data_IF_298848310064
#
_entry.id   IF_298848310064
#
_cell.length_a   1.000
_cell.length_b   1.000
_cell.length_c   1.000
_cell.angle_alpha   90.00
_cell.angle_beta   90.00
_cell.angle_gamma   90.00
#
_symmetry.space_group_name_H-M   'P 1'
#
loop_
_entity.id
_entity.type
_entity.pdbx_description
1 polymer ?
#
# COMPACT_ATOMS: atom_id res chain seq x y z
N UNK A 1 -10.14 -0.41 17.76
CA UNK A 1 -10.63 0.92 17.08
C UNK A 1 -10.40 2.45 17.56
N UNK A 2 -10.23 3.24 16.82
CA UNK A 2 -9.68 4.53 17.53
C UNK A 2 -11.23 5.41 17.43
N UNK A 3 -10.89 6.30 19.05
CA UNK A 3 -12.09 7.01 19.76
C UNK A 3 -11.83 8.61 18.74
N UNK A 4 -13.34 8.78 18.89
CA UNK A 4 -12.85 10.42 18.26
C UNK A 4 -12.18 11.54 18.42
N UNK A 5 -11.86 11.15 19.69
CA UNK A 5 -10.94 12.40 20.52
C UNK A 5 -9.36 11.97 20.15
N UNK A 6 -9.15 10.51 19.81
CA UNK A 6 -7.96 10.19 19.57
C UNK A 6 -7.52 10.59 17.50
N UNK A 7 -8.97 10.23 16.87
CA UNK A 7 -9.11 10.57 15.29
C UNK A 7 -9.04 12.19 15.59
N UNK A 8 -9.36 13.18 16.52
CA UNK A 8 -9.32 15.07 15.84
C UNK A 8 -7.83 15.22 16.61
N UNK A 9 -7.07 14.42 17.19
CA UNK A 9 -5.76 14.88 17.23
C UNK A 9 -4.91 14.59 15.97
N UNK A 10 -5.19 14.12 15.44
CA UNK A 10 -4.62 13.62 13.80
C UNK A 10 -4.89 14.35 12.55
N UNK A 11 -5.83 15.27 12.94
CA UNK A 11 -6.67 15.65 11.85
C UNK A 11 -5.32 16.93 11.21
N UNK A 12 -4.94 17.55 12.03
CA UNK A 12 -3.86 18.42 11.37
C UNK A 12 -2.85 17.93 10.55
N UNK A 13 -2.13 16.21 11.11
CA UNK A 13 -1.47 15.79 9.87
C UNK A 13 -1.82 15.38 9.08
N UNK A 14 -3.24 14.94 9.20
CA UNK A 14 -3.95 14.63 8.02
C UNK A 14 -3.98 15.56 6.88
N UNK A 15 -4.76 16.84 7.28
CA UNK A 15 -4.41 18.05 6.23
C UNK A 15 -3.46 18.23 5.75
N UNK A 16 -2.05 18.21 6.60
CA UNK A 16 -0.73 18.42 6.07
C UNK A 16 -0.49 17.43 4.76
N UNK A 17 -0.80 16.47 4.91
CA UNK A 17 -0.13 14.92 4.22
C UNK A 17 -0.83 15.22 3.44
N UNK A 18 -2.41 15.35 3.33
CA UNK A 18 -3.23 15.37 2.15
C UNK A 18 -3.39 16.59 0.95
N UNK A 19 -2.79 17.80 1.65
CA UNK A 19 -2.63 19.10 0.79
C UNK A 19 -4.23 19.77 0.30
N UNK A 20 -5.04 18.79 1.08
CA UNK A 20 -6.36 19.60 0.27
C UNK A 20 -7.03 20.75 0.71
N UNK A 21 -6.00 21.55 1.80
CA UNK A 21 -6.46 23.03 2.40
C UNK A 21 -7.94 22.95 2.90
N UNK A 22 -8.85 23.70 2.26
CA UNK A 22 -9.83 24.09 2.35
C UNK A 22 -10.81 23.21 1.70
N UNK A 23 -10.45 22.23 0.75
CA UNK A 23 -11.50 21.83 0.61
C UNK A 23 -12.00 20.41 1.73
N UNK A 24 -11.26 20.38 2.93
CA UNK A 24 -11.54 19.67 3.61
C UNK A 24 -12.54 20.53 4.86
N UNK A 25 -13.12 20.89 4.52
CA UNK A 25 -14.38 21.78 5.30
C UNK A 25 -15.38 21.57 4.39
N UNK A 26 -15.45 21.04 2.90
CA UNK A 26 -16.63 20.81 1.78
C UNK A 26 -16.87 19.00 2.11
N UNK A 27 -18.12 19.21 1.64
CA UNK A 27 -18.69 17.84 1.60
C UNK A 27 -17.60 16.45 0.59
N UNK A 28 -17.50 15.39 1.07
CA UNK A 28 -17.04 14.57 0.11
C UNK A 28 -17.25 14.43 -0.89
N UNK A 29 -18.64 14.25 -1.29
CA UNK A 29 -19.37 14.37 -2.75
C UNK A 29 -18.93 15.08 -3.66
N UNK A 30 -18.18 16.27 -3.19
CA UNK A 30 -17.82 17.41 -4.36
C UNK A 30 -16.19 16.97 -4.51
N UNK A 31 -15.73 16.05 -4.09
CA UNK A 31 -14.11 15.67 -4.24
C UNK A 31 -14.13 14.88 -5.52
N UNK A 32 -12.90 15.12 -5.81
CA UNK A 32 -12.54 14.64 -7.56
C UNK A 32 -12.02 13.26 -6.88
N UNK A 33 -11.77 12.04 -7.97
CA UNK A 33 -11.22 10.77 -7.43
C UNK A 33 -10.03 10.94 -6.86
N UNK A 34 -8.89 11.47 -6.85
CA UNK A 34 -7.53 11.76 -6.51
C UNK A 34 -7.56 12.75 -5.13
N UNK A 35 -8.72 13.77 -4.95
CA UNK A 35 -9.40 14.07 -3.76
C UNK A 35 -9.27 13.19 -2.92
N UNK A 36 -9.87 11.79 -3.40
CA UNK A 36 -11.03 10.91 -2.48
C UNK A 36 -9.35 9.93 -1.91
N UNK A 37 -8.83 9.64 -2.98
CA UNK A 37 -7.63 8.90 -3.12
C UNK A 37 -6.60 9.28 -2.03
N UNK A 38 -6.65 10.84 -2.00
CA UNK A 38 -5.33 11.54 -0.94
C UNK A 38 -5.80 11.51 0.43
N UNK A 39 -7.18 11.61 0.72
CA UNK A 39 -7.91 11.64 2.13
C UNK A 39 -7.68 10.09 2.46
N UNK A 40 -8.36 9.41 1.50
CA UNK A 40 -8.11 8.20 2.09
C UNK A 40 -6.67 7.45 3.32
N UNK A 41 -5.98 7.50 1.59
CA UNK A 41 -4.25 7.38 2.52
C UNK A 41 -4.08 8.54 3.38
N UNK A 42 -4.23 9.57 3.68
CA UNK A 42 -4.16 10.40 5.12
C UNK A 42 -4.93 9.64 6.20
N UNK A 43 -5.80 9.16 6.02
CA UNK A 43 -6.42 8.58 6.65
C UNK A 43 -6.41 7.54 7.71
N UNK A 44 -5.99 6.22 6.09
CA UNK A 44 -5.45 4.84 6.77
C UNK A 44 -4.18 4.99 7.08
N UNK A 45 -3.12 5.87 6.91
CA UNK A 45 -1.90 6.20 7.34
C UNK A 45 -1.38 6.36 8.27
N UNK A 46 -2.60 7.30 9.18
CA UNK A 46 -2.79 8.02 10.60
C UNK A 46 -2.79 6.71 11.71
N UNK A 47 -3.39 5.71 10.91
CA UNK A 47 -3.71 4.50 12.43
C UNK A 47 -2.66 3.37 12.27
N UNK A 48 -2.20 2.58 13.34
CA UNK A 48 -1.38 1.34 13.74
C UNK A 48 -2.51 0.32 13.33
N UNK A 49 -2.50 -0.75 12.38
CA UNK A 49 -3.28 -1.37 12.52
C UNK A 49 -2.45 -2.59 12.80
N UNK A 50 -3.35 -3.84 13.53
CA UNK A 50 -2.81 -5.29 13.68
C UNK A 50 -2.54 -6.03 12.73
N UNK A 51 -3.23 -5.74 11.48
CA UNK A 51 -3.46 -6.50 10.41
C UNK A 51 -4.05 -5.53 9.16
N UNK A 52 -3.11 -5.37 8.08
CA UNK A 52 -3.47 -4.31 7.23
C UNK A 52 -2.98 -5.55 5.68
N UNK A 53 -4.63 -5.42 5.11
CA UNK A 53 -5.41 -5.68 4.15
C UNK A 53 -5.11 -4.48 2.87
N UNK A 54 -4.40 -4.83 1.76
CA UNK A 54 -4.03 -3.56 0.88
C UNK A 54 -4.65 -4.57 -0.63
N UNK A 55 -5.62 -4.18 -1.50
CA UNK A 55 -5.95 -4.59 -2.88
C UNK A 55 -5.71 -3.56 -3.63
N UNK A 56 -5.34 -3.54 -4.76
CA UNK A 56 -4.96 -3.19 -5.66
C UNK A 56 -5.76 -1.75 -6.10
N UNK A 57 -5.08 -0.71 -5.65
CA UNK A 57 -6.18 0.73 -6.02
C UNK A 57 -5.93 1.87 -6.04
N UNK A 58 -4.25 2.20 -5.90
CA UNK A 58 -3.15 3.42 -5.12
C UNK A 58 -3.33 3.95 -6.48
N UNK A 59 -3.92 3.54 -7.80
CA UNK A 59 -3.34 4.31 -9.35
C UNK A 59 -3.73 5.52 -9.69
N UNK A 60 -4.62 6.29 -8.78
CA UNK A 60 -5.42 7.22 -9.48
C UNK A 60 -4.89 9.02 -8.32
N UNK A 61 -3.83 8.76 -8.24
CA UNK A 61 -3.12 10.12 -8.06
C UNK A 61 -2.00 10.64 -8.75
N UNK A 62 -1.34 11.80 -8.72
CA UNK A 62 -0.69 12.01 -9.00
C UNK A 62 0.78 11.45 -9.02
N UNK A 63 1.91 11.70 -9.07
CA UNK A 63 3.39 10.93 -9.24
C UNK A 63 4.21 11.91 -8.08
N UNK A 64 3.56 13.05 -8.03
CA UNK A 64 4.22 13.69 -6.66
C UNK A 64 3.68 13.08 -5.43
N UNK A 65 2.69 13.09 -5.24
CA UNK A 65 1.98 12.75 -4.21
C UNK A 65 2.29 11.01 -3.75
N UNK A 66 2.03 10.37 -5.30
CA UNK A 66 2.59 8.81 -4.94
C UNK A 66 4.09 8.28 -4.22
N UNK A 67 5.14 9.60 -4.91
CA UNK A 67 5.82 9.15 -3.62
C UNK A 67 6.09 9.85 -2.42
N UNK A 68 5.41 10.45 -2.02
CA UNK A 68 4.69 11.07 -0.85
C UNK A 68 4.10 10.10 0.80
N UNK A 69 3.34 9.30 -0.72
CA UNK A 69 2.43 8.03 0.27
C UNK A 69 2.88 6.85 -0.24
N UNK A 70 4.05 6.52 -0.82
CA UNK A 70 5.02 5.27 -0.79
C UNK A 70 5.57 5.76 0.95
N UNK A 71 6.41 6.35 1.05
CA UNK A 71 7.11 6.50 2.24
C UNK A 71 6.07 6.28 3.63
N UNK A 72 4.82 6.82 3.14
CA UNK A 72 4.03 6.73 4.42
C UNK A 72 3.38 5.16 4.55
N UNK A 73 2.94 4.13 3.31
CA UNK A 73 2.59 2.97 3.32
C UNK A 73 3.98 2.20 3.81
N UNK A 74 5.05 2.19 3.47
CA UNK A 74 5.97 1.88 3.82
C UNK A 74 6.01 1.27 5.68
N UNK A 75 5.99 2.95 6.05
CA UNK A 75 6.14 2.79 7.47
C UNK A 75 4.85 2.71 7.78
N UNK A 76 3.64 2.54 7.19
CA UNK A 76 2.13 2.05 7.93
C UNK A 76 2.55 0.18 8.52
N UNK A 77 2.91 -0.44 6.69
CA UNK A 77 3.30 -1.90 6.98
C UNK A 77 4.41 -2.30 8.09
N UNK A 78 5.66 -1.72 7.80
CA UNK A 78 6.37 -1.74 8.93
C UNK A 78 6.17 -1.76 10.76
N UNK A 79 5.02 -0.55 11.02
CA UNK A 79 4.05 -0.85 12.07
C UNK A 79 3.07 -2.12 11.92
N UNK A 80 2.37 -2.72 10.77
CA UNK A 80 1.65 -3.73 11.14
C UNK A 80 2.02 -5.12 11.60
N UNK A 81 1.49 -5.64 12.26
CA UNK A 81 1.84 -7.17 12.40
C UNK A 81 2.13 -7.93 11.46
N UNK A 82 0.82 -7.90 10.67
CA UNK A 82 0.23 -8.68 9.77
C UNK A 82 0.05 -7.55 7.99
N UNK A 83 0.83 -8.24 6.90
CA UNK A 83 0.59 -7.35 6.18
C UNK A 83 0.38 -8.44 4.89
N UNK A 84 -1.40 -8.02 4.53
CA UNK A 84 -1.90 -9.05 3.13
C UNK A 84 -1.91 -8.46 2.06
N UNK A 85 -1.64 -8.36 1.01
CA UNK A 85 -1.23 -7.43 0.21
C UNK A 85 -1.92 -8.22 -1.79
N UNK A 86 -2.71 -7.68 -2.20
CA UNK A 86 -3.00 -8.27 -3.45
C UNK A 86 -2.40 -7.35 -4.60
N UNK A 87 -1.74 -7.30 -5.42
CA UNK A 87 -0.74 -6.42 -6.23
C UNK A 87 -0.72 -7.31 -7.67
N UNK A 88 -0.90 -7.14 -8.95
CA UNK A 88 0.01 -7.53 -10.44
C UNK A 88 1.35 -6.62 -10.82
N UNK A 89 2.03 -5.65 -9.82
CA UNK A 89 2.81 -5.18 -9.15
C UNK A 89 3.97 -6.22 -8.75
N UNK A 90 4.84 -6.86 -9.55
CA UNK A 90 6.08 -7.81 -8.78
C UNK A 90 7.00 -7.01 -8.24
N UNK A 91 7.38 -5.87 -8.59
CA UNK A 91 7.78 -4.65 -7.74
C UNK A 91 7.56 -4.43 -6.40
N UNK A 92 6.09 -4.27 -6.12
CA UNK A 92 5.37 -3.83 -4.96
C UNK A 92 5.70 -5.11 -4.12
N UNK A 93 5.19 -6.29 -4.55
CA UNK A 93 5.16 -7.62 -3.54
C UNK A 93 6.50 -8.06 -3.44
N UNK A 94 7.55 -7.71 -4.27
CA UNK A 94 9.02 -8.00 -4.38
C UNK A 94 9.40 -6.76 -2.77
N UNK A 95 9.12 -5.72 -2.72
CA UNK A 95 9.38 -4.26 -1.82
C UNK A 95 8.70 -4.43 -0.35
N UNK A 96 7.18 -4.88 -0.74
CA UNK A 96 6.45 -4.93 0.65
C UNK A 96 6.38 -6.31 1.39
N UNK A 97 6.79 -7.43 0.66
CA UNK A 97 6.38 -8.97 1.36
C UNK A 97 7.50 -9.96 1.47
N UNK A 98 7.15 -10.59 2.34
CA UNK A 98 8.26 -11.65 2.19
C UNK A 98 7.59 -13.16 1.76
N UNK A 99 6.69 -13.00 1.35
CA UNK A 99 6.04 -14.56 0.74
C UNK A 99 5.12 -14.35 -0.16
N UNK A 100 4.75 -14.97 -0.67
CA UNK A 100 3.47 -14.62 -1.99
C UNK A 100 2.24 -16.59 -1.82
N UNK A 101 1.48 -15.74 -2.35
CA UNK A 101 0.17 -16.82 -2.47
C UNK A 101 0.11 -16.88 -3.80
N UNK A 102 -0.29 -17.87 -4.87
CA UNK A 102 -0.91 -17.87 -6.18
C UNK A 102 -1.85 -18.50 -5.89
N UNK A 103 -3.30 -17.94 -6.13
CA UNK A 103 -4.63 -18.21 -6.29
C UNK A 103 -5.31 -18.58 -7.47
N UNK A 104 -5.72 -19.67 -8.20
CA UNK A 104 -6.71 -19.83 -9.37
C UNK A 104 -7.90 -20.36 -9.02
N UNK A 105 -9.03 -19.74 -9.60
CA UNK A 105 -10.25 -19.75 -9.95
C UNK A 105 -10.31 -20.21 -7.85
N UNK A 106 -10.18 -19.43 -7.03
CA UNK A 106 -10.69 -19.92 -5.53
C UNK A 106 -9.78 -20.73 -5.34
N UNK A 107 -8.66 -21.56 -5.53
CA UNK A 107 -7.97 -22.58 -4.92
C UNK A 107 -6.62 -22.11 -5.09
N UNK A 108 -5.51 -22.02 -4.17
CA UNK A 108 -4.29 -22.34 -3.58
C UNK A 108 -3.39 -23.05 -4.97
N UNK A 109 -2.82 -22.41 -5.61
CA UNK A 109 -1.99 -23.57 -6.60
C UNK A 109 -0.74 -23.62 -6.22
N UNK A 110 -0.28 -22.15 -5.21
CA UNK A 110 1.44 -22.28 -4.60
C UNK A 110 1.56 -21.38 -3.65
N UNK A 111 2.45 -21.13 -2.37
CA UNK A 111 2.73 -20.64 -1.52
C UNK A 111 4.05 -20.79 -1.60
N UNK A 112 4.82 -19.69 -1.23
CA UNK A 112 6.33 -20.17 -1.21
C UNK A 112 6.99 -18.61 -1.10
N UNK A 113 8.02 -18.37 -1.31
CA UNK A 113 9.10 -17.20 -1.58
C UNK A 113 8.49 -16.40 -2.78
N UNK A 114 8.68 -15.33 -3.00
CA UNK A 114 8.15 -14.63 -3.78
C UNK A 114 8.41 -14.69 -5.08
N UNK A 115 9.83 -15.28 -5.26
CA UNK A 115 10.30 -15.23 -6.57
C UNK A 115 10.03 -16.29 -6.86
N UNK A 116 9.86 -17.15 -6.36
CA UNK A 116 9.69 -18.42 -6.32
C UNK A 116 7.94 -18.72 -7.27
N UNK A 117 7.03 -17.98 -6.45
CA UNK A 117 5.90 -17.85 -6.70
C UNK A 117 5.63 -17.29 -8.04
N UNK A 118 6.05 -16.11 -8.42
CA UNK A 118 6.07 -15.23 -9.60
C UNK A 118 6.53 -15.98 -10.28
N UNK A 119 7.73 -16.48 -10.22
CA UNK A 119 8.70 -17.18 -11.35
C UNK A 119 7.55 -18.67 -12.14
N UNK A 120 6.78 -19.26 -11.35
CA UNK A 120 5.60 -19.94 -11.51
C UNK A 120 4.28 -19.63 -12.25
N UNK A 121 4.27 -18.60 -11.74
CA UNK A 121 2.56 -17.61 -12.22
C UNK A 121 3.17 -16.77 -13.71
N UNK A 122 4.08 -16.41 -13.88
CA UNK A 122 4.37 -15.14 -14.80
C UNK A 122 5.39 -15.97 -15.50
N UNK A 123 6.31 -16.66 -15.21
CA UNK A 123 7.84 -17.04 -15.78
C UNK A 123 9.10 -16.89 -15.40
N UNK A 124 10.54 -17.48 -16.02
CA UNK A 124 11.49 -17.01 -15.49
C UNK A 124 11.89 -15.44 -15.56
N UNK A 125 11.70 -14.33 -16.31
CA UNK A 125 11.69 -13.11 -16.65
C UNK A 125 11.18 -12.81 -15.34
N UNK A 126 10.25 -12.22 -14.89
CA UNK A 126 9.31 -12.44 -13.48
C UNK A 126 10.38 -12.41 -12.26
N UNK A 127 10.72 -13.69 -12.14
CA UNK A 127 11.53 -14.17 -11.14
C UNK A 127 12.70 -13.48 -11.01
N UNK A 128 13.49 -13.20 -12.54
CA UNK A 128 14.46 -12.46 -12.04
C UNK A 128 14.24 -10.99 -11.82
N UNK A 129 13.42 -10.30 -12.49
CA UNK A 129 13.04 -8.68 -11.92
C UNK A 129 12.65 -8.75 -10.74
N UNK A 130 12.11 -9.76 -10.32
CA UNK A 130 12.03 -10.22 -8.42
C UNK A 130 13.20 -9.91 -8.00
N UNK A 131 13.64 -11.07 -8.27
CA UNK A 131 15.33 -11.34 -7.39
C UNK A 131 16.61 -9.72 -7.60
N UNK A 132 16.43 -9.26 -8.66
CA UNK A 132 16.98 -7.96 -8.68
C UNK A 132 16.40 -6.81 -7.76
N UNK A 133 15.18 -6.60 -7.99
CA UNK A 133 14.52 -5.75 -6.82
C UNK A 133 14.54 -6.40 -5.04
N UNK A 134 15.10 -7.57 -5.23
CA UNK A 134 15.27 -8.00 -3.50
C UNK A 134 16.74 -7.63 -3.12
N UNK A 135 17.64 -7.83 -4.47
CA UNK A 135 18.95 -7.62 -4.11
C UNK A 135 19.04 -6.00 -3.81
N UNK A 136 18.29 -4.82 -4.81
CA UNK A 136 18.38 -4.26 -4.25
C UNK A 136 18.03 -3.20 -2.72
N UNK A 137 16.99 -3.84 -2.25
CA UNK A 137 16.35 -3.84 -0.88
C UNK A 137 17.10 -3.74 0.26
N UNK A 138 18.67 -4.80 -0.68
CA UNK A 138 19.34 -5.12 0.59
C UNK A 138 20.42 -4.32 0.77
N UNK A 139 21.03 -3.10 0.65
CA UNK A 139 22.05 -2.21 0.81
C UNK A 139 21.32 -1.29 1.35
N UNK A 140 20.23 -1.07 1.89
CA UNK A 140 19.78 -0.09 2.26
C UNK A 140 19.60 -0.07 4.01
#
# INVERSE_FOLDING_TARGET
GQTRKQMLAKVDEIAEFTELGEYLSMPMRTYSTGMRVRLAMGVVTSIDPEILLLDEGIGAVDAEFLKKARGRLQSLVERSGILVFASHSNEFLARLCTSAMWIDHGAIRMTGGIEEVVGAYEGPDAARHVREVLAEGSDS
#
